data_IF_408037706513
#
_entry.id   IF_408037706513
#
_cell.length_a   1.000
_cell.length_b   1.000
_cell.length_c   1.000
_cell.angle_alpha   90.00
_cell.angle_beta   90.00
_cell.angle_gamma   90.00
#
_symmetry.space_group_name_H-M   'P 1'
#
loop_
_entity.id
_entity.type
_entity.pdbx_description
1 polymer ?
#
# COMPACT_ATOMS: atom_id res chain seq x y z
N UNK A 1 11.97 17.16 -34.75
CA UNK A 1 13.45 15.85 -34.93
C UNK A 1 12.51 14.51 -34.65
N UNK A 2 12.16 13.66 -35.05
CA UNK A 2 11.30 12.27 -34.88
C UNK A 2 12.39 11.29 -33.58
N UNK A 3 11.25 11.27 -32.70
CA UNK A 3 11.48 10.49 -31.47
C UNK A 3 11.70 9.07 -31.81
N UNK A 4 13.07 8.65 -31.21
CA UNK A 4 13.72 6.97 -31.94
C UNK A 4 12.50 6.49 -31.16
N UNK A 5 12.16 5.13 -32.30
CA UNK A 5 10.75 4.13 -32.03
C UNK A 5 11.85 3.18 -30.33
N UNK A 6 11.13 3.28 -29.74
CA UNK A 6 11.08 2.48 -28.24
C UNK A 6 11.42 0.88 -29.42
N UNK A 7 12.69 -0.04 -29.61
CA UNK A 7 12.66 -1.60 -29.85
C UNK A 7 11.68 -1.87 -29.15
N UNK A 8 10.98 -2.67 -29.83
CA UNK A 8 10.26 -4.25 -29.50
C UNK A 8 11.06 -4.99 -28.70
N UNK A 9 10.45 -5.70 -27.80
CA UNK A 9 10.77 -6.62 -26.53
C UNK A 9 11.51 -7.81 -27.40
N UNK A 10 12.53 -8.01 -27.39
CA UNK A 10 12.84 -9.07 -27.96
C UNK A 10 12.74 -10.46 -27.42
N UNK A 11 11.79 -11.80 -28.54
CA UNK A 11 11.05 -12.86 -28.07
C UNK A 11 11.56 -13.76 -27.29
N UNK A 12 12.77 -13.68 -26.75
CA UNK A 12 13.38 -15.05 -26.18
C UNK A 12 13.83 -14.51 -24.89
N UNK A 13 13.52 -13.56 -24.01
CA UNK A 13 13.77 -13.84 -22.78
C UNK A 13 13.14 -14.21 -21.56
N UNK A 14 13.97 -15.26 -20.68
CA UNK A 14 13.21 -16.09 -19.54
C UNK A 14 12.59 -15.13 -19.04
N UNK A 15 11.26 -15.25 -18.81
CA UNK A 15 10.63 -14.56 -17.54
C UNK A 15 11.48 -14.28 -16.40
N UNK A 16 11.30 -12.80 -15.57
CA UNK A 16 12.17 -12.83 -14.41
C UNK A 16 12.00 -13.51 -13.58
N UNK A 17 12.70 -13.78 -12.66
CA UNK A 17 12.64 -14.24 -11.62
C UNK A 17 11.55 -14.27 -10.32
N UNK A 18 10.79 -14.60 -9.78
CA UNK A 18 9.75 -14.31 -8.78
C UNK A 18 10.75 -13.56 -7.89
N UNK A 19 10.26 -12.12 -7.45
CA UNK A 19 10.59 -11.40 -6.71
C UNK A 19 10.89 -12.02 -4.83
N UNK A 20 9.66 -13.03 -4.82
CA UNK A 20 10.08 -13.70 -3.33
C UNK A 20 11.32 -14.56 -3.69
N UNK A 21 12.12 -15.31 -4.86
CA UNK A 21 12.75 -15.88 -5.01
C UNK A 21 14.02 -15.37 -4.46
N UNK A 22 14.17 -13.90 -5.05
CA UNK A 22 15.33 -13.17 -4.75
C UNK A 22 15.67 -12.32 -2.94
N UNK A 23 14.52 -12.85 -2.36
CA UNK A 23 14.44 -12.44 -0.70
C UNK A 23 15.49 -12.97 -0.08
N UNK A 24 16.37 -11.96 0.73
CA UNK A 24 17.35 -12.84 1.44
C UNK A 24 16.59 -13.66 2.58
N UNK A 25 17.43 -14.83 2.99
CA UNK A 25 17.04 -15.96 4.30
C UNK A 25 16.13 -15.27 4.92
N UNK A 26 16.67 -14.50 5.78
CA UNK A 26 15.78 -13.59 6.97
C UNK A 26 14.58 -13.29 6.45
N UNK A 27 14.64 -12.61 5.56
CA UNK A 27 13.26 -12.42 5.16
C UNK A 27 12.10 -12.85 4.70
N UNK A 28 12.91 -13.75 3.63
CA UNK A 28 12.19 -15.19 3.87
C UNK A 28 11.14 -15.88 4.81
N UNK A 29 12.09 -16.31 5.80
CA UNK A 29 11.37 -16.18 7.30
C UNK A 29 9.95 -15.29 7.94
N UNK A 30 10.36 -14.19 7.83
CA UNK A 30 9.53 -12.97 7.80
C UNK A 30 8.17 -13.73 6.89
N UNK A 31 8.35 -13.20 5.70
CA UNK A 31 7.63 -13.96 5.32
C UNK A 31 6.80 -15.21 4.94
N UNK A 32 7.09 -16.53 5.47
CA UNK A 32 6.51 -17.36 5.89
C UNK A 32 5.86 -17.45 6.85
N UNK A 33 6.36 -15.99 7.70
CA UNK A 33 5.82 -15.70 9.58
C UNK A 33 4.15 -15.32 8.95
N UNK A 34 4.71 -14.26 8.32
CA UNK A 34 3.42 -13.50 8.08
C UNK A 34 2.47 -14.50 7.21
N UNK A 35 2.70 -15.04 6.19
CA UNK A 35 1.62 -16.21 5.42
C UNK A 35 0.68 -17.29 6.90
N UNK A 36 1.84 -17.83 7.27
CA UNK A 36 1.16 -18.19 9.18
C UNK A 36 -0.02 -17.74 9.45
N UNK A 37 0.37 -16.12 9.70
CA UNK A 37 -0.26 -15.53 11.17
C UNK A 37 -1.48 -15.45 10.54
N UNK A 38 -1.30 -14.95 9.01
CA UNK A 38 -2.42 -14.24 8.34
C UNK A 38 -3.20 -15.24 7.40
N UNK A 39 -2.81 -16.72 7.83
CA UNK A 39 -3.55 -17.64 7.00
C UNK A 39 -4.89 -17.54 6.53
N UNK A 40 -5.80 -17.18 7.95
CA UNK A 40 -7.37 -17.32 7.71
C UNK A 40 -7.63 -15.92 7.15
N UNK A 41 -6.61 -15.07 6.29
CA UNK A 41 -7.29 -13.88 5.63
C UNK A 41 -6.86 -14.42 3.73
N UNK A 42 -6.31 -15.66 3.96
CA UNK A 42 -5.73 -16.15 2.28
C UNK A 42 -4.74 -15.20 2.14
N UNK A 43 -3.66 -15.12 2.42
CA UNK A 43 -2.64 -14.03 2.13
C UNK A 43 -1.84 -14.57 0.93
N UNK A 44 -1.34 -13.72 0.10
CA UNK A 44 -0.72 -14.32 -1.90
C UNK A 44 0.60 -13.43 -0.86
N UNK A 45 1.42 -14.31 -1.45
CA UNK A 45 2.79 -13.87 -1.02
C UNK A 45 3.42 -12.76 -2.39
N UNK A 46 4.50 -11.85 -1.61
CA UNK A 46 5.10 -11.22 -2.83
C UNK A 46 6.39 -10.50 -2.27
N UNK A 47 6.72 -9.60 -2.80
CA UNK A 47 7.93 -8.80 -2.45
C UNK A 47 7.97 -7.31 -3.26
N UNK A 48 8.05 -6.05 -2.11
CA UNK A 48 8.43 -5.27 -2.70
C UNK A 48 10.08 -4.51 -2.69
N UNK A 49 10.35 -4.81 -3.77
CA UNK A 49 12.05 -4.82 -3.55
C UNK A 49 12.47 -6.00 -2.72
N UNK A 50 13.44 -5.56 -1.76
CA UNK A 50 13.66 -6.25 -1.05
C UNK A 50 13.49 -6.74 0.38
N UNK A 51 11.62 -6.03 0.41
CA UNK A 51 10.88 -6.66 1.76
C UNK A 51 9.93 -7.26 1.35
N UNK A 52 9.98 -8.30 1.91
CA UNK A 52 8.46 -9.20 2.62
C UNK A 52 7.43 -8.29 2.20
N UNK A 53 6.34 -9.19 1.01
CA UNK A 53 5.50 -8.51 1.28
C UNK A 53 4.22 -9.43 1.21
N UNK A 54 2.83 -9.60 1.76
CA UNK A 54 1.60 -10.31 1.69
C UNK A 54 0.46 -9.05 1.27
N UNK A 55 0.19 -9.84 0.49
CA UNK A 55 -1.56 -8.90 -0.29
C UNK A 55 -2.81 -10.13 0.73
N UNK A 56 -3.55 -8.80 1.37
CA UNK A 56 -4.44 -9.24 1.96
C UNK A 56 -6.05 -8.82 1.02
N UNK A 57 -7.03 -8.93 1.32
CA UNK A 57 -8.46 -8.42 0.59
C UNK A 57 -9.25 -7.46 1.95
N UNK A 58 -9.12 -6.28 1.47
CA UNK A 58 -9.22 -5.25 1.93
C UNK A 58 -10.41 -5.30 3.23
N UNK A 59 -11.33 -5.93 2.88
CA UNK A 59 -12.26 -5.81 4.61
C UNK A 59 -11.37 -6.30 5.66
N UNK A 60 -10.50 -7.53 5.09
CA UNK A 60 -9.85 -8.00 6.15
C UNK A 60 -8.64 -7.26 6.84
N UNK A 61 -7.99 -6.09 5.87
CA UNK A 61 -7.16 -5.24 6.53
C UNK A 61 -6.71 -4.99 7.70
N UNK A 62 -7.37 -4.60 8.40
CA UNK A 62 -7.86 -3.95 10.15
C UNK A 62 -7.05 -5.21 10.91
N UNK A 63 -7.86 -6.67 10.90
CA UNK A 63 -7.62 -7.76 11.48
C UNK A 63 -6.53 -7.76 11.22
N UNK A 64 -5.79 -8.28 9.90
CA UNK A 64 -4.42 -8.31 9.15
C UNK A 64 -3.50 -7.85 9.82
N UNK A 65 -3.59 -6.09 10.17
CA UNK A 65 -2.52 -5.58 10.75
C UNK A 65 -2.51 -5.79 12.47
N UNK A 66 -3.49 -6.21 12.71
CA UNK A 66 -3.73 -6.30 14.57
C UNK A 66 -2.98 -7.64 14.79
N UNK A 67 -3.28 -8.73 13.98
CA UNK A 67 -2.21 -9.84 13.89
C UNK A 67 -1.05 -9.72 13.62
N UNK A 68 -0.54 -8.98 12.72
CA UNK A 68 0.78 -8.47 12.48
C UNK A 68 1.84 -7.54 13.47
N UNK A 69 0.78 -7.15 14.30
CA UNK A 69 1.38 -5.88 15.41
C UNK A 69 1.41 -7.16 16.57
N UNK A 70 0.57 -7.93 17.45
CA UNK A 70 0.49 -8.35 18.21
C UNK A 70 0.92 -9.83 18.24
N UNK A 71 1.61 -10.64 16.98
CA UNK A 71 2.29 -11.47 17.15
C UNK A 71 3.46 -11.38 17.61
N UNK A 72 4.07 -12.21 18.24
CA UNK A 72 5.02 -12.49 19.02
C UNK A 72 6.47 -12.42 18.19
N UNK A 73 6.65 -12.71 16.96
CA UNK A 73 7.49 -12.46 16.08
C UNK A 73 7.73 -12.01 15.22
N UNK A 74 6.58 -11.29 14.29
CA UNK A 74 6.72 -10.47 13.46
C UNK A 74 6.46 -8.88 14.65
N UNK A 75 5.91 -8.78 15.21
CA UNK A 75 5.66 -7.59 16.36
C UNK A 75 5.85 -6.42 15.60
N UNK A 76 5.20 -6.54 14.69
CA UNK A 76 5.17 -5.31 14.13
C UNK A 76 4.37 -3.59 14.72
N UNK A 77 5.07 -3.33 15.68
CA UNK A 77 5.26 -2.02 16.68
C UNK A 77 4.21 -0.89 15.87
N UNK A 78 5.38 -0.86 14.64
CA UNK A 78 5.22 0.42 13.43
C UNK A 78 4.80 0.45 12.47
N UNK A 79 3.82 1.58 12.19
CA UNK A 79 3.94 1.99 11.15
C UNK A 79 4.81 2.54 9.82
N UNK A 80 5.63 2.63 9.12
CA UNK A 80 6.67 3.76 8.89
C UNK A 80 5.95 4.45 7.48
N UNK A 81 5.19 3.80 6.73
CA UNK A 81 4.54 4.46 5.65
C UNK A 81 2.83 3.99 5.27
N UNK A 82 2.18 4.44 4.94
CA UNK A 82 0.98 4.01 3.57
C UNK A 82 0.95 4.69 2.90
N UNK A 83 1.02 4.53 1.49
CA UNK A 83 1.00 5.27 0.50
C UNK A 83 -0.06 4.32 -0.28
N UNK A 84 -1.05 5.32 -0.95
CA UNK A 84 -1.80 4.68 -1.85
C UNK A 84 -1.37 4.81 -3.22
N UNK A 85 -1.31 4.48 -3.93
CA UNK A 85 -0.94 3.56 -5.54
C UNK A 85 -2.59 3.24 -6.64
N UNK A 86 -2.31 4.70 -7.53
CA UNK A 86 -3.66 4.62 -8.56
C UNK A 86 -3.18 3.64 -10.11
N UNK A 87 -3.59 2.48 -10.19
CA UNK A 87 -3.57 2.05 -10.91
C UNK A 87 -4.61 2.36 -12.59
N UNK A 88 -5.52 3.09 -12.58
CA UNK A 88 -6.50 3.59 -12.79
C UNK A 88 -7.47 2.55 -12.69
N UNK A 89 -7.36 1.70 -13.17
CA UNK A 89 -8.70 0.32 -12.34
C UNK A 89 -8.79 0.32 -10.70
N UNK A 90 -8.47 0.61 -10.64
CA UNK A 90 -8.17 0.02 -8.83
C UNK A 90 -6.74 0.60 -8.01
N UNK A 91 -7.45 1.64 -6.62
CA UNK A 91 -6.02 1.74 -6.28
C UNK A 91 -5.65 0.49 -5.10
N UNK A 92 -4.08 0.98 -5.00
CA UNK A 92 -4.20 -0.23 -3.86
C UNK A 92 -3.42 0.50 -3.11
N UNK A 93 -3.60 0.17 -1.60
CA UNK A 93 -3.03 0.54 -0.25
C UNK A 93 -1.67 -0.31 -0.08
N UNK A 94 -0.91 0.26 0.51
CA UNK A 94 0.65 -0.26 0.74
C UNK A 94 0.95 0.09 2.03
N UNK A 95 1.15 -0.48 3.24
CA UNK A 95 1.10 -0.16 4.01
C UNK A 95 2.57 -0.88 4.78
N UNK A 96 3.89 -0.41 5.21
CA UNK A 96 5.53 -0.57 5.66
C UNK A 96 5.41 -0.88 7.05
N UNK A 97 5.38 -1.78 7.41
CA UNK A 97 5.31 -2.58 8.76
C UNK A 97 6.84 -2.40 9.21
N UNK A 98 6.85 -2.28 10.52
CA UNK A 98 8.31 -2.49 11.43
C UNK A 98 7.87 -3.03 12.61
N UNK A 99 9.41 -3.68 12.64
CA UNK A 99 9.44 -4.63 14.48
C UNK A 99 10.91 -3.73 14.79
N UNK A 100 11.02 -2.96 15.46
CA UNK A 100 12.07 -2.11 15.69
C UNK A 100 13.10 -3.12 17.01
N UNK A 101 12.31 -4.45 17.27
CA UNK A 101 12.96 -5.01 18.62
C UNK A 101 13.56 -6.56 17.83
N UNK A 102 12.95 -6.44 16.63
CA UNK A 102 13.31 -8.10 15.40
C UNK A 102 14.43 -7.39 14.32
N UNK A 103 14.34 -6.17 14.31
CA UNK A 103 14.63 -5.56 13.25
C UNK A 103 14.91 -6.11 11.82
N UNK A 104 12.79 -5.75 11.92
CA UNK A 104 12.57 -6.50 10.56
C UNK A 104 11.48 -5.33 10.30
N UNK A 105 10.94 -5.73 8.79
CA UNK A 105 10.32 -4.97 8.16
C UNK A 105 9.39 -5.76 7.42
N UNK A 106 7.74 -5.43 7.36
CA UNK A 106 7.26 -6.34 6.57
C UNK A 106 6.01 -5.40 5.48
N UNK A 107 5.29 -5.81 4.42
CA UNK A 107 5.01 -4.91 3.79
C UNK A 107 3.58 -5.97 3.35
N UNK A 108 2.43 -4.66 4.07
CA UNK A 108 0.87 -5.56 3.89
C UNK A 108 0.49 -4.49 2.49
N UNK A 109 -0.04 -5.12 1.67
CA UNK A 109 -1.14 -4.77 0.28
C UNK A 109 -2.08 -5.05 0.22
N UNK A 110 -3.27 -3.94 0.01
CA UNK A 110 -4.66 -4.51 -0.29
C UNK A 110 -4.86 -3.44 -1.63
N UNK A 111 -5.71 -4.33 -2.31
CA UNK A 111 -6.49 -3.38 -3.59
C UNK A 111 -7.92 -3.16 -3.59
N UNK A 112 -8.68 -1.56 -3.75
CA UNK A 112 -9.97 -1.32 -3.38
C UNK A 112 -10.46 -0.81 -5.11
N UNK A 113 -11.46 -0.80 -5.19
CA UNK A 113 -12.57 -0.38 -6.38
C UNK A 113 -11.81 0.78 -6.54
N UNK A 114 -11.87 1.39 -7.87
CA UNK A 114 -11.50 2.48 -8.55
C UNK A 114 -12.69 3.53 -8.38
N UNK A 115 -14.33 3.16 -8.65
CA UNK A 115 -15.11 3.61 -8.47
C UNK A 115 -16.31 4.36 -6.90
N UNK A 116 -15.01 2.78 -6.32
CA UNK A 116 -16.24 3.51 -5.00
C UNK A 116 -14.65 2.38 -3.92
N UNK A 117 -13.56 3.31 -3.63
CA UNK A 117 -12.32 3.07 -2.86
C UNK A 117 -12.34 3.45 -1.24
N UNK A 118 -12.94 1.93 -0.72
CA UNK A 118 -13.43 2.06 0.85
C UNK A 118 -12.38 0.44 1.61
N UNK A 119 -12.13 1.19 2.71
CA UNK A 119 -11.69 -0.19 3.51
C UNK A 119 -11.79 0.20 4.94
N UNK A 120 -11.60 -0.11 6.03
CA UNK A 120 -11.69 -0.40 7.91
C UNK A 120 -9.99 0.56 7.95
N UNK A 121 -10.24 1.74 8.68
CA UNK A 121 -9.15 2.52 9.40
C UNK A 121 -7.89 1.24 10.25
N UNK A 122 -6.89 2.02 9.94
CA UNK A 122 -5.82 1.17 11.01
C UNK A 122 -5.50 1.96 11.73
N UNK A 123 -6.00 3.65 11.87
CA UNK A 123 -5.77 4.10 13.22
C UNK A 123 -5.74 3.99 14.72
N UNK A 124 -7.04 2.74 14.99
CA UNK A 124 -6.72 2.07 16.22
C UNK A 124 -5.55 1.44 16.66
N UNK A 125 -4.93 1.00 15.28
CA UNK A 125 -3.77 -0.03 15.55
C UNK A 125 -2.32 0.81 15.38
N UNK A 126 -1.89 1.86 14.72
CA UNK A 126 -1.34 2.94 14.69
C UNK A 126 -1.46 4.17 14.90
N UNK A 127 -1.43 5.13 15.94
CA UNK A 127 -1.63 6.55 15.72
C UNK A 127 -1.26 7.08 14.67
N UNK A 128 0.05 6.50 13.98
CA UNK A 128 0.98 7.26 12.59
C UNK A 128 -0.31 7.48 11.57
N UNK A 129 -0.96 6.42 11.29
CA UNK A 129 -2.31 5.84 10.02
C UNK A 129 -3.27 7.33 10.04
N UNK A 130 -3.30 8.05 11.19
CA UNK A 130 -3.84 8.99 10.85
C UNK A 130 -3.96 9.92 9.90
N UNK A 131 -2.41 10.08 9.64
CA UNK A 131 -2.12 11.43 8.78
C UNK A 131 -2.18 10.80 7.57
N UNK A 132 -1.31 9.13 7.37
CA UNK A 132 -1.81 8.79 5.68
C UNK A 132 -2.40 8.39 5.31
N UNK A 133 -3.77 7.97 6.11
CA UNK A 133 -4.92 7.89 5.69
C UNK A 133 -5.89 9.05 5.23
N UNK A 134 -5.69 10.05 6.00
CA UNK A 134 -5.99 11.76 5.61
C UNK A 134 -5.31 12.13 4.17
N UNK A 135 -4.27 11.78 4.19
CA UNK A 135 -3.51 11.77 2.77
C UNK A 135 -4.11 11.29 1.51
N UNK A 136 -4.19 10.02 1.46
CA UNK A 136 -4.76 9.06 0.87
C UNK A 136 -6.41 9.21 0.48
N UNK A 137 -7.25 10.12 1.65
CA UNK A 137 -8.60 10.52 1.39
C UNK A 137 -8.66 11.74 0.66
N UNK A 138 -7.42 12.49 1.09
CA UNK A 138 -7.79 14.23 0.06
C UNK A 138 -7.05 14.05 -0.83
N UNK A 139 -6.35 13.47 -1.41
CA UNK A 139 -5.64 13.23 -2.45
C UNK A 139 -6.11 12.21 -4.09
N UNK A 140 -6.93 11.17 -3.24
CA UNK A 140 -7.28 10.02 -3.63
C UNK A 140 -8.60 9.59 -3.88
N UNK A 141 -9.18 10.19 -2.65
CA UNK A 141 -10.98 10.30 -2.63
C UNK A 141 -11.06 8.08 -2.01
N UNK A 142 -10.22 8.24 -1.20
CA UNK A 142 -10.26 6.70 -0.43
C UNK A 142 -10.78 7.30 0.81
N UNK A 143 -11.80 5.95 0.77
CA UNK A 143 -12.74 6.30 2.43
C UNK A 143 -11.95 5.35 3.44
N UNK A 144 -11.92 5.83 4.62
CA UNK A 144 -11.52 5.04 5.55
C UNK A 144 -12.44 4.72 6.65
N UNK A 145 -13.12 3.28 6.60
CA UNK A 145 -14.00 3.42 7.73
C UNK A 145 -13.94 3.25 9.13
N UNK A 146 -14.28 3.74 10.16
CA UNK A 146 -14.00 4.04 11.14
C UNK A 146 -12.49 5.43 11.66
N UNK A 147 -12.53 6.00 10.57
CA UNK A 147 -11.19 6.74 11.06
C UNK A 147 -12.19 8.21 11.91
N UNK A 148 -11.36 8.60 13.01
CA UNK A 148 -12.23 9.77 13.84
C UNK A 148 -12.29 10.78 13.06
N UNK A 149 -11.77 11.38 11.74
CA UNK A 149 -11.62 12.85 11.36
C UNK A 149 -10.87 12.48 10.30
N UNK A 150 -11.54 12.61 8.91
CA UNK A 150 -10.93 12.68 7.45
C UNK A 150 -11.18 14.15 6.87
N UNK A 151 -11.24 15.25 7.69
CA UNK A 151 -10.65 16.69 7.25
C UNK A 151 -9.82 16.92 6.77
N UNK A 152 -10.06 17.38 5.53
CA UNK A 152 -8.35 17.58 4.47
C UNK A 152 -7.36 18.13 5.34
N UNK A 153 -6.15 17.67 5.26
CA UNK A 153 -5.05 17.73 5.17
C UNK A 153 -4.17 18.03 4.54
N UNK A 154 -4.20 18.13 3.32
CA UNK A 154 -2.91 19.15 2.43
C UNK A 154 -3.88 19.65 1.49
N UNK A 155 -4.88 19.42 1.08
CA UNK A 155 -5.81 20.79 0.44
C UNK A 155 -7.04 21.50 0.89
N UNK A 156 -7.11 22.64 0.62
CA UNK A 156 -8.18 23.53 1.18
C UNK A 156 -9.73 23.12 0.81
N UNK A 157 -10.36 23.24 1.66
CA UNK A 157 -11.63 22.52 1.86
C UNK A 157 -12.44 22.92 0.54
N UNK A 158 -12.18 23.65 -0.21
CA UNK A 158 -13.24 24.25 -1.26
C UNK A 158 -12.53 23.20 -2.41
N UNK A 159 -11.39 22.65 -2.20
CA UNK A 159 -10.92 22.06 -3.36
C UNK A 159 -11.71 21.07 -4.57
N UNK A 160 -11.92 21.33 -5.40
CA UNK A 160 -12.25 19.98 -6.24
C UNK A 160 -11.87 18.87 -6.92
N UNK A 161 -12.31 17.88 -6.69
CA UNK A 161 -11.54 16.27 -7.16
C UNK A 161 -10.39 16.12 -6.31
N UNK A 162 -9.82 14.96 -7.25
CA UNK A 162 -8.87 14.25 -6.35
C UNK A 162 -7.28 14.38 -6.85
N UNK A 163 -6.60 15.37 -6.38
CA UNK A 163 -5.40 15.66 -7.34
C UNK A 163 -4.44 14.50 -8.13
N UNK A 164 -4.60 13.32 -6.88
CA UNK A 164 -3.89 12.53 -6.51
C UNK A 164 -3.99 10.91 -7.90
N UNK A 165 -5.00 11.64 -8.51
CA UNK A 165 -5.57 10.50 -9.25
C UNK A 165 -4.96 11.21 -11.02
N UNK A 166 -4.28 10.09 -11.36
CA UNK A 166 -4.03 9.94 -12.80
C UNK A 166 -5.24 10.67 -13.91
N UNK A 167 -6.51 10.04 -13.65
CA UNK A 167 -7.35 11.06 -14.35
C UNK A 167 -7.66 12.60 -13.80
N UNK A 168 -6.85 13.16 -12.88
CA UNK A 168 -7.26 14.06 -12.79
C UNK A 168 -6.79 15.38 -14.29
N UNK A 169 -7.35 16.28 -14.43
CA UNK A 169 -6.77 17.02 -15.15
C UNK A 169 -6.27 18.28 -14.27
N UNK A 170 -5.37 18.99 -14.45
CA UNK A 170 -4.33 19.85 -13.96
C UNK A 170 -4.87 21.23 -14.40
N UNK A 171 -5.61 22.20 -14.36
CA UNK A 171 -5.49 23.52 -14.91
C UNK A 171 -4.46 24.22 -15.66
N UNK A 172 -4.32 24.30 -16.83
CA UNK A 172 -3.06 24.64 -17.37
C UNK A 172 -3.22 26.63 -16.86
N UNK A 173 -1.56 26.50 -15.79
CA UNK A 173 -1.88 27.97 -15.73
C UNK A 173 -1.60 28.65 -16.68
N UNK A 174 -2.23 29.49 -17.00
CA UNK A 174 -1.69 30.70 -18.18
C UNK A 174 -1.03 32.04 -17.88
N UNK A 175 0.10 31.75 -17.58
CA UNK A 175 1.11 32.76 -17.51
C UNK A 175 0.32 34.23 -18.04
N UNK A 176 0.31 35.14 -16.82
CA UNK A 176 -0.61 36.65 -17.40
C UNK A 176 0.65 37.80 -17.70
#
# INVERSE_FOLDING_TARGET
VPRPRRNAPEADAEPPPDPVDLLAPARRETLDRAIGVLAEYSPAPGALGDLPQVSVPAADILSACVACRDDDVLDCRMLLCLACVDYEDRFELVYILQSLAREQSLVIRTAVSYESPALPSVCGVWPAADWYEREAHDLFGVAFDGHPDLSPLLLYPEFDGYPGRKSYEFNEYREF
#
